data_IF_974132690709
#
_entry.id   IF_974132690709
#
_cell.length_a   1.000
_cell.length_b   1.000
_cell.length_c   1.000
_cell.angle_alpha   90.00
_cell.angle_beta   90.00
_cell.angle_gamma   90.00
#
_symmetry.space_group_name_H-M   'P 1'
#
loop_
_entity.id
_entity.type
_entity.pdbx_description
1 polymer ?
#
# COMPACT_ATOMS: atom_id res chain seq x y z
N UNK A 1 5.40 -7.31 3.76
CA UNK A 1 5.85 -7.91 2.34
C UNK A 1 5.26 -7.21 1.08
N UNK A 2 4.11 -6.83 1.06
CA UNK A 2 3.31 -6.05 0.04
C UNK A 2 4.48 -4.72 -0.06
N UNK A 3 4.19 -4.20 1.09
CA UNK A 3 4.94 -3.06 1.08
C UNK A 3 6.87 -2.96 0.21
N UNK A 4 7.20 -3.83 0.83
CA UNK A 4 8.62 -4.10 0.14
C UNK A 4 8.56 -4.28 -1.05
N UNK A 5 7.90 -4.95 -1.22
CA UNK A 5 7.70 -5.18 -2.85
C UNK A 5 7.52 -4.03 -3.81
N UNK A 6 6.40 -3.28 -3.35
CA UNK A 6 5.89 -2.32 -3.64
C UNK A 6 7.39 -1.27 -3.70
N UNK A 7 8.16 -0.95 -2.90
CA UNK A 7 9.41 -0.25 -2.69
C UNK A 7 10.96 -0.84 -3.98
N UNK A 8 10.43 -2.18 -4.03
CA UNK A 8 11.81 -2.26 -4.52
C UNK A 8 11.11 -2.28 -6.24
N UNK A 9 9.99 -2.65 -6.50
CA UNK A 9 9.58 -1.93 -8.05
C UNK A 9 9.34 -0.76 -8.34
N UNK A 10 9.00 0.40 -7.66
CA UNK A 10 9.23 1.86 -7.73
C UNK A 10 11.22 2.27 -7.66
N UNK A 11 11.79 1.69 -6.96
CA UNK A 11 13.07 2.07 -7.10
C UNK A 11 13.74 1.05 -8.82
N UNK A 12 13.02 0.29 -9.15
CA UNK A 12 13.60 -0.49 -10.11
C UNK A 12 12.81 0.59 -11.51
N UNK A 13 11.63 0.46 -11.28
CA UNK A 13 10.36 1.65 -12.21
C UNK A 13 10.81 2.73 -12.76
N UNK A 14 10.91 3.52 -11.23
CA UNK A 14 11.36 5.11 -11.17
C UNK A 14 10.25 5.78 -11.96
N UNK A 15 10.79 6.97 -12.65
CA UNK A 15 9.76 7.99 -12.84
C UNK A 15 9.18 7.64 -14.85
N UNK A 16 10.02 6.24 -14.91
CA UNK A 16 8.61 5.88 -16.01
C UNK A 16 7.11 5.77 -16.36
N UNK A 17 6.84 5.08 -14.27
CA UNK A 17 6.17 4.29 -14.23
C UNK A 17 5.19 5.85 -13.40
N UNK A 18 3.79 5.62 -13.73
CA UNK A 18 2.80 6.00 -13.19
C UNK A 18 2.49 5.37 -11.64
N UNK A 19 2.29 5.58 -10.02
CA UNK A 19 1.81 4.75 -9.18
C UNK A 19 0.19 5.45 -8.72
N UNK A 20 -0.28 4.12 -8.80
CA UNK A 20 -2.04 4.14 -8.50
C UNK A 20 -1.95 3.03 -7.15
N UNK A 21 -2.64 3.75 -6.20
CA UNK A 21 -3.01 2.37 -5.00
C UNK A 21 -4.62 2.02 -5.02
N UNK A 22 -5.27 1.22 -4.98
CA UNK A 22 -6.49 0.55 -4.84
C UNK A 22 -7.06 -0.25 -4.12
N UNK A 23 -7.70 0.28 -2.79
CA UNK A 23 -8.01 -0.22 -1.49
C UNK A 23 -9.46 -0.86 -1.37
N UNK A 24 -9.74 -2.12 -1.02
CA UNK A 24 -11.47 -2.50 -0.40
C UNK A 24 -11.62 -3.07 1.02
N UNK A 25 -12.44 -2.40 0.84
CA UNK A 25 -12.82 -3.25 2.59
C UNK A 25 -14.14 -3.12 2.16
N UNK A 26 -15.09 -3.82 3.60
CA UNK A 26 -16.60 -3.60 3.66
C UNK A 26 -17.46 -2.34 4.13
N UNK A 27 -18.07 -2.67 3.79
CA UNK A 27 -19.48 -1.35 3.90
C UNK A 27 -19.26 -0.66 5.25
N UNK A 28 -18.70 -1.40 6.23
CA UNK A 28 -18.80 -0.75 7.76
C UNK A 28 -17.53 -0.33 7.89
N UNK A 29 -16.59 -0.25 7.07
CA UNK A 29 -15.52 0.86 7.43
C UNK A 29 -15.32 2.25 7.21
N UNK A 30 -14.90 2.87 7.98
CA UNK A 30 -15.18 4.37 7.97
C UNK A 30 -14.05 4.79 7.58
N UNK A 31 -12.61 4.63 8.35
CA UNK A 31 -11.76 5.10 7.68
C UNK A 31 -11.37 5.16 5.59
N UNK A 32 -11.06 6.03 5.34
CA UNK A 32 -10.74 5.73 3.69
C UNK A 32 -9.71 7.32 3.40
N UNK A 33 -8.51 6.91 2.96
CA UNK A 33 -7.91 5.50 2.56
C UNK A 33 -7.96 4.39 3.35
N UNK A 34 -7.44 3.48 4.08
CA UNK A 34 -6.95 2.42 4.95
C UNK A 34 -5.67 2.70 5.39
N UNK A 35 -5.56 3.05 6.40
CA UNK A 35 -4.24 2.77 7.22
C UNK A 35 -3.04 2.34 6.05
N UNK A 36 -3.35 0.61 6.18
CA UNK A 36 -2.41 -0.17 4.80
C UNK A 36 -1.72 0.83 3.86
N UNK A 37 -3.32 0.89 3.01
CA UNK A 37 -2.94 2.12 1.56
C UNK A 37 -1.92 2.83 1.78
N UNK A 38 -1.97 3.64 3.05
CA UNK A 38 -1.48 5.05 3.28
C UNK A 38 -0.11 4.30 3.51
N UNK A 39 0.41 3.76 4.58
CA UNK A 39 1.11 3.13 4.43
C UNK A 39 3.09 2.18 3.03
N UNK A 40 1.70 2.11 2.13
CA UNK A 40 2.18 1.66 1.22
C UNK A 40 2.06 2.67 0.31
N UNK A 41 1.92 3.55 0.46
CA UNK A 41 2.21 4.93 -1.04
C UNK A 41 3.16 5.98 0.33
N UNK A 42 3.09 5.99 1.78
CA UNK A 42 4.29 6.37 2.19
C UNK A 42 5.67 5.43 2.20
N UNK A 43 5.69 4.38 2.11
CA UNK A 43 6.85 3.82 1.70
C UNK A 43 7.51 3.76 0.10
N UNK A 44 6.83 3.99 -0.74
CA UNK A 44 6.76 4.58 -2.19
C UNK A 44 7.34 5.80 -2.13
N UNK A 45 6.38 6.74 -1.68
CA UNK A 45 7.00 8.48 -1.70
C UNK A 45 8.48 8.55 -1.12
N UNK A 46 8.78 7.36 0.12
CA UNK A 46 10.50 7.69 0.85
C UNK A 46 11.26 6.99 -0.61
N UNK A 47 11.21 6.29 -1.42
CA UNK A 47 12.18 5.75 -2.30
C UNK A 47 12.00 7.16 -3.54
N UNK A 48 10.95 8.35 -3.77
CA UNK A 48 11.23 9.20 -4.12
C UNK A 48 11.59 10.04 -3.62
N UNK A 49 12.25 10.48 -2.83
CA UNK A 49 12.61 11.37 -1.40
C UNK A 49 11.88 12.40 -1.46
N UNK A 50 10.27 11.51 -0.93
CA UNK A 50 9.11 12.27 -0.65
C UNK A 50 8.93 13.37 -1.31
N UNK A 51 8.78 13.33 -3.03
CA UNK A 51 8.95 14.22 -3.81
C UNK A 51 7.32 14.16 -4.08
N UNK A 52 6.77 12.93 -4.09
CA UNK A 52 4.92 12.84 -4.56
C UNK A 52 3.81 13.07 -3.93
N UNK A 53 3.04 13.54 -4.67
CA UNK A 53 2.04 14.22 -3.74
C UNK A 53 0.65 13.12 -3.93
N UNK A 54 -0.16 12.77 -2.74
CA UNK A 54 -1.13 11.97 -2.84
C UNK A 54 -2.65 12.47 -3.70
N UNK A 55 -3.23 11.80 -4.08
CA UNK A 55 -4.57 12.41 -5.36
C UNK A 55 -5.28 11.16 -4.75
N UNK A 56 -6.63 12.10 -3.87
CA UNK A 56 -7.82 10.97 -3.19
C UNK A 56 -8.70 10.92 -3.92
N UNK A 57 -8.85 12.22 -5.04
CA UNK A 57 -10.29 12.47 -5.66
C UNK A 57 -9.71 13.15 -7.31
N UNK A 58 -9.96 12.96 -8.13
CA UNK A 58 -9.91 12.99 -9.54
C UNK A 58 -11.28 13.62 -9.92
N UNK A 59 -12.46 13.78 -9.64
CA UNK A 59 -13.34 14.09 -10.16
C UNK A 59 -13.53 16.13 -9.66
N UNK A 60 -13.10 15.73 -8.49
CA UNK A 60 -13.12 17.36 -8.58
C UNK A 60 -12.38 18.76 -9.32
N UNK A 61 -11.26 17.74 -10.12
CA UNK A 61 -10.21 18.13 -10.94
C UNK A 61 -10.12 18.00 -11.67
N UNK A 62 -10.83 18.98 -12.99
CA UNK A 62 -10.75 18.60 -14.66
C UNK A 62 -9.18 18.56 -14.87
N UNK A 63 -7.93 17.82 -15.45
CA UNK A 63 -7.15 17.84 -14.98
C UNK A 63 -6.11 16.89 -15.72
N UNK A 64 -4.98 16.82 -16.53
CA UNK A 64 -4.72 15.52 -16.80
C UNK A 64 -3.66 15.11 -15.77
N UNK A 65 -3.59 13.97 -15.22
CA UNK A 65 -2.58 13.04 -13.91
C UNK A 65 -1.28 14.19 -14.60
N UNK A 66 -0.76 14.40 -13.04
CA UNK A 66 0.64 14.95 -12.98
C UNK A 66 2.07 13.55 -12.73
N UNK A 67 2.65 13.41 -13.15
CA UNK A 67 4.15 12.61 -12.76
C UNK A 67 4.24 12.59 -11.50
N UNK A 68 4.11 13.87 -10.73
CA UNK A 68 4.57 13.58 -9.31
C UNK A 68 3.44 12.95 -8.56
N UNK A 69 2.41 11.96 -8.40
CA UNK A 69 1.46 11.68 -7.60
C UNK A 69 1.21 10.27 -7.75
N UNK A 70 0.82 9.86 -7.09
CA UNK A 70 0.13 8.65 -6.02
C UNK A 70 -1.30 8.40 -5.67
N UNK A 71 -2.06 7.88 -6.79
CA UNK A 71 -3.79 8.13 -6.43
C UNK A 71 -4.20 6.53 -5.54
N UNK A 72 -4.72 7.49 -4.89
CA UNK A 72 -5.20 6.38 -3.47
C UNK A 72 -6.94 6.20 -3.60
N UNK A 73 -6.88 4.92 -3.78
CA UNK A 73 -8.46 4.86 -4.36
C UNK A 73 -9.33 3.75 -3.36
N UNK A 74 -10.16 4.23 -2.63
CA UNK A 74 -11.00 3.42 -1.56
C UNK A 74 -12.24 2.91 -2.21
N UNK A 75 -12.85 1.80 -2.34
CA UNK A 75 -13.98 0.82 -2.65
C UNK A 75 -14.20 0.55 -1.08
N UNK A 76 -15.63 0.69 -0.94
CA UNK A 76 -16.41 -0.12 -0.08
C UNK A 76 -17.50 -0.88 -0.55
N UNK A 77 -17.20 -1.78 0.14
CA UNK A 77 -18.55 -3.35 -0.39
C UNK A 77 -18.68 -4.65 0.65
N UNK A 78 -20.05 -4.89 0.62
CA UNK A 78 -20.21 -6.25 1.19
C UNK A 78 -19.02 -6.48 2.20
N UNK A 79 -18.75 -7.55 2.90
CA UNK A 79 -18.03 -8.00 3.53
C UNK A 79 -16.42 -8.04 3.40
N UNK A 80 -16.03 -7.76 2.49
CA UNK A 80 -14.05 -7.92 1.78
C UNK A 80 -13.66 -7.52 3.31
N UNK A 81 -12.76 -8.28 3.41
CA UNK A 81 -11.57 -8.37 4.76
C UNK A 81 -10.70 -7.48 4.31
N UNK A 82 -10.67 -6.82 3.55
CA UNK A 82 -8.82 -6.30 2.62
C UNK A 82 -8.48 -6.15 1.80
N UNK A 83 -8.79 -5.91 0.86
CA UNK A 83 -7.60 -6.25 -0.46
C UNK A 83 -7.10 -5.01 -0.68
N UNK A 84 -5.96 -5.14 -0.79
CA UNK A 84 -4.81 -3.87 -1.60
C UNK A 84 -4.03 -3.94 -2.92
N UNK A 85 -4.35 -3.34 -4.01
CA UNK A 85 -3.41 -2.97 -5.25
C UNK A 85 -2.46 -2.37 -5.34
N UNK A 86 -1.38 -2.38 -5.80
CA UNK A 86 -0.33 -1.07 -6.73
C UNK A 86 -0.01 -1.37 -7.90
N UNK A 87 -0.28 0.08 -7.89
CA UNK A 87 -0.34 -0.40 -9.89
C UNK A 87 0.57 0.46 -10.09
N UNK A 88 1.85 0.08 -11.16
CA UNK A 88 2.38 1.11 -11.76
C UNK A 88 2.09 0.49 -13.40
N UNK A 89 1.56 1.72 -13.94
CA UNK A 89 1.39 2.28 -15.11
C UNK A 89 2.54 2.88 -16.22
N UNK A 90 3.08 1.89 -16.85
CA UNK A 90 4.27 2.61 -17.87
C UNK A 90 3.52 2.60 -19.43
N UNK A 91 4.44 2.75 -20.26
CA UNK A 91 4.37 2.83 -21.77
C UNK A 91 3.79 1.20 -22.36
N UNK A 92 2.85 1.01 -22.47
CA UNK A 92 2.01 -0.05 -23.23
C UNK A 92 2.52 -1.49 -22.24
N UNK A 93 2.57 -1.17 -21.20
CA UNK A 93 2.88 -2.10 -19.57
C UNK A 93 2.26 -1.81 -18.66
N UNK A 94 1.60 -2.45 -18.29
CA UNK A 94 1.19 -2.73 -16.18
C UNK A 94 1.51 -3.84 -15.55
N UNK A 95 2.08 -3.11 -14.21
CA UNK A 95 2.80 -4.47 -13.34
C UNK A 95 1.66 -3.81 -12.18
N UNK A 96 0.99 -5.16 -11.84
CA UNK A 96 0.43 -4.93 -10.58
C UNK A 96 0.60 -6.02 -9.34
N UNK A 97 1.07 -5.07 -8.18
CA UNK A 97 0.91 -5.70 -7.18
C UNK A 97 -0.29 -6.22 -6.05
N UNK A 98 -0.40 -7.41 -5.75
CA UNK A 98 -1.79 -7.53 -5.27
C UNK A 98 -1.82 -8.57 -4.16
N UNK A 99 -2.55 -7.93 -3.15
CA UNK A 99 -2.86 -8.78 -1.63
C UNK A 99 -4.04 -8.74 -1.59
N UNK A 100 -4.59 -9.83 -1.33
CA UNK A 100 -6.31 -9.90 -0.72
C UNK A 100 -6.46 -10.96 0.61
N UNK A 101 -6.79 -10.34 1.70
CA UNK A 101 -6.77 -10.87 2.77
C UNK A 101 -8.40 -11.86 3.12
N UNK A 102 -8.48 -13.06 3.16
CA UNK A 102 -9.48 -13.89 2.92
C UNK A 102 -10.51 -14.03 4.09
N UNK A 103 -9.18 -13.87 5.32
CA UNK A 103 -10.06 -13.78 6.93
C UNK A 103 -9.25 -13.15 7.58
N UNK A 104 -9.63 -12.16 8.89
CA UNK A 104 -8.98 -11.70 9.93
C UNK A 104 -8.03 -12.99 10.70
N UNK A 105 -8.15 -14.04 10.64
CA UNK A 105 -6.86 -14.93 11.26
C UNK A 105 -5.77 -14.66 10.83
N UNK A 106 -5.76 -14.33 9.20
CA UNK A 106 -4.10 -14.16 8.93
C UNK A 106 -3.66 -13.25 9.39
N UNK A 107 -4.32 -11.97 10.00
CA UNK A 107 -3.43 -10.48 10.68
C UNK A 107 -3.24 -11.40 12.57
N UNK A 108 -3.90 -12.03 13.03
CA UNK A 108 -3.91 -12.70 14.02
C UNK A 108 -2.54 -13.44 14.37
N UNK A 109 -2.29 -14.37 13.50
CA UNK A 109 -1.26 -15.58 12.91
C UNK A 109 -0.05 -14.44 13.13
N UNK A 110 0.37 -13.25 12.18
CA UNK A 110 0.84 -12.95 11.95
C UNK A 110 1.21 -11.79 13.37
N UNK A 111 0.74 -11.68 14.10
CA UNK A 111 0.61 -11.29 15.57
C UNK A 111 1.46 -12.27 16.28
N UNK A 112 0.79 -13.03 16.39
CA UNK A 112 1.35 -14.41 17.28
C UNK A 112 3.09 -14.30 16.37
N UNK A 113 3.39 -14.59 15.24
CA UNK A 113 4.93 -14.90 14.96
C UNK A 113 5.50 -13.39 15.24
N UNK A 114 4.82 -12.32 15.09
CA UNK A 114 5.46 -10.98 15.78
C UNK A 114 6.00 -11.20 17.39
N UNK A 115 4.74 -11.79 18.03
CA UNK A 115 5.42 -12.38 19.32
C UNK A 115 6.70 -13.02 19.93
N UNK A 116 6.49 -13.93 19.16
CA UNK A 116 7.80 -15.16 18.84
C UNK A 116 8.98 -14.46 18.64
N UNK A 117 8.99 -13.44 17.36
CA UNK A 117 10.16 -12.76 17.07
C UNK A 117 10.60 -12.12 17.99
N UNK A 118 10.11 -11.23 18.86
CA UNK A 118 10.22 -10.73 19.64
C UNK A 118 10.63 -11.24 21.13
N UNK A 119 10.92 -12.69 21.42
CA UNK A 119 11.28 -13.34 22.04
C UNK A 119 13.35 -13.21 22.24
N UNK A 120 13.74 -12.93 23.31
CA UNK A 120 15.23 -12.45 23.73
C UNK A 120 15.90 -11.13 22.70
N UNK A 121 14.72 -10.44 22.46
CA UNK A 121 15.15 -8.89 21.62
C UNK A 121 15.28 -7.88 23.16
N UNK A 122 16.42 -7.38 22.83
CA UNK A 122 16.85 -6.09 23.81
C UNK A 122 15.61 -4.95 23.66
N UNK A 123 15.71 -4.19 24.31
CA UNK A 123 14.86 -2.90 24.39
C UNK A 123 15.31 -2.12 22.85
N UNK A 124 14.09 -1.80 22.06
CA UNK A 124 14.04 -1.21 20.63
C UNK A 124 12.77 -1.01 20.21
N UNK A 125 12.49 -0.16 19.33
CA UNK A 125 12.07 -0.39 17.89
C UNK A 125 11.72 -1.25 17.08
N UNK A 126 10.54 -2.34 16.91
CA UNK A 126 10.33 -2.84 16.11
C UNK A 126 8.99 -3.31 15.61
N UNK A 127 9.09 -3.35 13.86
CA UNK A 127 8.31 -3.02 13.07
C UNK A 127 7.98 -4.45 12.30
N UNK A 128 7.37 -4.36 11.24
CA UNK A 128 7.01 -6.27 10.92
C UNK A 128 8.22 -6.17 9.69
N UNK A 129 9.05 -5.35 9.02
CA UNK A 129 9.93 -5.56 8.39
C UNK A 129 10.86 -5.83 8.70
N UNK A 130 10.66 -6.49 10.08
CA UNK A 130 12.41 -7.02 10.61
C UNK A 130 12.13 -8.54 10.50
N UNK A 131 10.72 -8.48 10.28
CA UNK A 131 10.57 -10.33 10.09
C UNK A 131 10.86 -10.54 9.16
N UNK A 132 10.92 -10.28 7.76
CA UNK A 132 11.19 -10.35 6.47
C UNK A 132 12.75 -10.79 6.02
#
# INVERSE_FOLDING_TARGET
>A
LLIELAKQAEAVLGDSFDVEVVEMHHNQKIDAPSGTALMIADAINQVRDHSMQYVYDRHSQRKKREKKEIGLHSVRGGTIVGEHQVIFAGQSEVLTLSHSAQSKELFAAGAVNAAVFMEGKGPGLYDMSHLI
#
